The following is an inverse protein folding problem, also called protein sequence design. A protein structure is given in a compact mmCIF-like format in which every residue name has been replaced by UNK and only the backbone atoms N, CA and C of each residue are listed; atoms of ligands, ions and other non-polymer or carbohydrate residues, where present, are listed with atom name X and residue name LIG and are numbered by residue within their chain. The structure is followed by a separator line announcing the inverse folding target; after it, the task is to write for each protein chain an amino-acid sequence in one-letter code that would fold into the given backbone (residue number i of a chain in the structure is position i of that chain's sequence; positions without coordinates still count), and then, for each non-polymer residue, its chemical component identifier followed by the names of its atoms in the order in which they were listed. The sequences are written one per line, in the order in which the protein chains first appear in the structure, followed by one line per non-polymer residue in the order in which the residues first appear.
data_IF_309483524724
#
_entry.id   IF_309483524724
#
_cell.length_a   1.000
_cell.length_b   1.000
_cell.length_c   1.000
_cell.angle_alpha   90.00
_cell.angle_beta   90.00
_cell.angle_gamma   90.00
#
_symmetry.space_group_name_H-M   'P 1'
#
loop_
_entity.id
_entity.type
_entity.pdbx_description
1 polymer ?
#
# COMPACT_ATOMS: atom_id res chain seq x y z
N UNK A 1 8.92 17.16 -3.10
CA UNK A 1 8.90 15.38 -2.50
C UNK A 1 7.82 15.24 -2.26
N UNK A 2 8.96 13.52 -2.61
CA UNK A 2 7.78 12.17 -3.21
C UNK A 2 6.84 12.38 -1.77
N UNK A 3 5.51 11.69 -2.40
CA UNK A 3 4.24 11.98 -1.92
C UNK A 3 4.55 10.09 -1.32
N UNK A 4 4.39 10.04 0.29
CA UNK A 4 4.39 9.12 0.56
C UNK A 4 2.71 8.35 1.02
N UNK A 5 2.62 7.31 0.47
CA UNK A 5 0.94 6.65 0.16
C UNK A 5 1.10 5.21 0.83
N UNK A 6 0.30 5.59 2.03
CA UNK A 6 0.18 3.88 3.11
C UNK A 6 -0.93 3.38 2.00
N UNK A 7 -1.30 2.02 1.84
CA UNK A 7 -2.76 0.91 1.11
C UNK A 7 -2.48 0.26 2.20
N UNK A 8 -3.71 0.63 3.31
CA UNK A 8 -4.37 0.09 4.71
C UNK A 8 -5.81 -0.48 4.75
N UNK A 9 -6.29 -1.49 5.68
CA UNK A 9 -7.16 -1.90 6.05
C UNK A 9 -7.17 -3.21 6.89
N UNK A 10 -7.80 -3.03 7.76
CA UNK A 10 -8.01 -4.30 8.73
C UNK A 10 -8.33 -5.60 8.30
N UNK A 11 -9.11 -5.51 7.24
CA UNK A 11 -10.07 -6.44 6.92
C UNK A 11 -8.66 -7.34 5.80
N UNK A 12 -8.21 -8.67 5.85
CA UNK A 12 -7.80 -9.18 5.14
C UNK A 12 -8.55 -9.72 3.69
N UNK A 13 -7.69 -9.59 2.17
CA UNK A 13 -8.11 -10.09 1.46
C UNK A 13 -9.30 -8.95 0.57
N UNK A 14 -9.04 -8.16 0.98
CA UNK A 14 -9.62 -6.68 0.21
C UNK A 14 -8.88 -5.88 -0.93
N UNK A 15 -7.84 -6.68 -1.08
CA UNK A 15 -6.68 -5.90 -2.39
C UNK A 15 -5.87 -5.14 -2.01
N UNK A 16 -5.51 -5.00 -0.72
CA UNK A 16 -4.11 -4.41 -0.36
C UNK A 16 -3.41 -4.27 -1.43
N UNK A 17 -2.21 -5.76 -0.87
CA UNK A 17 -1.29 -5.67 -2.21
C UNK A 17 -1.48 -5.78 -3.56
N UNK A 18 -1.95 -6.21 -3.73
CA UNK A 18 -2.71 -6.24 -5.53
C UNK A 18 -3.20 -4.87 -5.95
N UNK A 19 -3.24 -3.60 -4.72
CA UNK A 19 -3.71 -2.41 -4.88
C UNK A 19 -1.94 -1.93 -4.95
N UNK A 20 -1.38 -2.39 -4.15
CA UNK A 20 -0.44 -1.91 -3.96
C UNK A 20 1.07 -1.90 -5.27
N UNK A 21 0.74 -3.11 -5.72
CA UNK A 21 1.78 -3.76 -7.01
C UNK A 21 1.47 -2.49 -8.32
N UNK A 22 0.07 -3.21 -7.99
CA UNK A 22 -0.35 -2.28 -9.72
C UNK A 22 -0.66 -0.83 -9.35
N UNK A 23 -0.61 -0.21 -8.23
CA UNK A 23 -0.43 1.27 -8.30
C UNK A 23 0.82 1.89 -8.65
N UNK A 24 1.67 0.97 -7.37
CA UNK A 24 3.38 1.40 -7.87
C UNK A 24 3.27 1.22 -9.37
N UNK A 25 3.31 -0.16 -9.95
CA UNK A 25 3.71 -0.34 -11.32
C UNK A 25 2.92 0.61 -12.54
N UNK A 26 1.85 0.89 -12.44
CA UNK A 26 1.23 2.00 -13.04
C UNK A 26 1.77 3.26 -12.83
N UNK A 27 2.36 4.03 -11.65
CA UNK A 27 2.95 5.10 -11.31
C UNK A 27 4.43 5.45 -12.29
N UNK A 28 5.02 4.13 -12.43
CA UNK A 28 6.26 3.97 -12.55
C UNK A 28 5.92 3.95 -14.57
N UNK A 29 5.07 3.40 -15.19
CA UNK A 29 4.41 3.17 -16.63
C UNK A 29 4.39 4.62 -17.34
N UNK A 30 3.85 5.25 -15.81
CA UNK A 30 3.72 7.16 -16.27
C UNK A 30 4.93 7.64 -15.96
N UNK A 31 5.86 7.11 -15.89
CA UNK A 31 7.44 8.05 -16.05
C UNK A 31 7.75 8.65 -14.69
N UNK A 32 7.06 8.08 -13.71
CA UNK A 32 7.56 8.65 -12.01
C UNK A 32 8.60 7.46 -11.04
N UNK A 33 9.31 8.09 -10.58
CA UNK A 33 10.43 7.65 -10.08
C UNK A 33 9.55 6.64 -9.01
N UNK A 34 9.31 5.83 -7.86
CA UNK A 34 8.62 4.56 -7.53
C UNK A 34 9.10 4.12 -6.79
N UNK A 35 8.83 4.08 -5.03
CA UNK A 35 9.46 3.20 -4.40
C UNK A 35 8.65 2.03 -3.85
N UNK A 36 7.88 0.64 -3.87
CA UNK A 36 7.14 0.28 -3.25
C UNK A 36 7.82 -0.64 -2.42
N UNK A 37 7.25 -0.07 -1.00
CA UNK A 37 7.50 -0.81 0.49
C UNK A 37 6.58 -2.16 0.56
N UNK A 38 7.02 -3.24 0.50
CA UNK A 38 6.33 -4.54 1.23
C UNK A 38 6.75 -4.49 2.92
N UNK A 39 5.81 -3.70 3.66
CA UNK A 39 5.48 -3.91 4.58
C UNK A 39 4.34 -5.01 5.27
N UNK A 40 4.09 -6.13 4.78
CA UNK A 40 3.45 -6.83 5.28
C UNK A 40 4.99 -8.12 5.62
N UNK A 41 4.41 -9.07 6.45
CA UNK A 41 5.52 -10.08 6.85
C UNK A 41 5.65 -11.14 6.00
N UNK A 42 4.57 -11.58 5.39
CA UNK A 42 4.27 -12.22 4.53
C UNK A 42 5.30 -12.28 2.89
N UNK A 43 5.58 -11.20 2.81
CA UNK A 43 5.93 -10.47 1.51
C UNK A 43 5.44 -10.74 0.35
N UNK A 44 4.33 -10.65 0.31
CA UNK A 44 3.24 -10.56 -0.61
C UNK A 44 3.23 -9.72 -2.27
N UNK A 45 3.88 -8.60 -1.72
CA UNK A 45 4.07 -7.23 -2.62
C UNK A 45 5.23 -7.83 -3.33
N UNK A 46 6.35 -8.14 -2.30
CA UNK A 46 7.65 -8.65 -2.79
C UNK A 46 7.78 -9.95 -3.76
N UNK A 47 6.93 -10.88 -3.32
CA UNK A 47 6.51 -12.02 -4.26
C UNK A 47 5.58 -11.81 -5.71
N UNK A 48 4.55 -10.92 -5.12
CA UNK A 48 3.97 -10.53 -6.60
C UNK A 48 4.07 -9.55 -7.41
N UNK A 49 5.36 -8.97 -7.47
CA UNK A 49 6.15 -7.82 -8.35
C UNK A 49 6.82 -8.43 -9.01
N UNK A 50 7.97 -9.56 -8.23
CA UNK A 50 8.82 -10.51 -8.98
C UNK A 50 10.03 -9.55 -8.18
N UNK A 51 10.39 -9.53 -7.33
CA UNK A 51 11.18 -8.80 -6.69
C UNK A 51 12.46 -9.99 -6.31
N UNK A 52 11.31 -10.91 -5.77
CA UNK A 52 12.47 -12.39 -5.19
C UNK A 52 12.43 -13.07 -6.14
N UNK A 53 12.27 -12.79 -7.92
CA UNK A 53 13.16 -13.60 -8.79
C UNK A 53 14.27 -12.54 -8.95
N UNK A 54 14.73 -11.40 -8.81
CA UNK A 54 16.13 -10.92 -9.43
C UNK A 54 17.20 -10.80 -8.28
N UNK A 55 17.40 -11.81 -7.42
CA UNK A 55 18.54 -12.02 -6.61
C UNK A 55 18.19 -11.13 -5.56
N UNK A 56 16.92 -11.22 -5.15
CA UNK A 56 16.81 -11.06 -3.86
C UNK A 56 17.23 -11.71 -2.47
N UNK A 57 18.20 -10.78 -2.36
CA UNK A 57 18.98 -11.48 -0.30
C UNK A 57 17.64 -11.38 0.60
N UNK A 58 17.98 -12.71 1.07
CA UNK A 58 16.74 -12.27 2.84
C UNK A 58 17.51 -11.72 3.50
N UNK A 59 18.70 -11.24 3.53
CA UNK A 59 19.54 -10.29 4.60
C UNK A 59 19.65 -8.70 4.19
N UNK A 60 19.07 -8.77 3.25
CA UNK A 60 18.62 -7.16 2.68
C UNK A 60 17.06 -6.99 2.81
N UNK A 61 16.03 -6.52 3.51
CA UNK A 61 14.71 -6.26 3.75
C UNK A 61 14.32 -5.05 4.56
N UNK A 62 13.06 -4.90 4.29
CA UNK A 62 12.96 -3.57 5.44
C UNK A 62 12.78 -3.88 7.15
N UNK A 63 13.04 -5.20 7.12
CA UNK A 63 13.21 -5.77 8.79
C UNK A 63 14.49 -4.84 9.13
N UNK A 64 15.91 -5.02 8.29
CA UNK A 64 16.99 -4.49 8.59
C UNK A 64 16.92 -3.28 8.59
N UNK A 65 16.11 -2.49 7.63
CA UNK A 65 16.23 -1.13 7.58
C UNK A 65 15.75 -0.87 8.94
N UNK A 66 14.32 -1.40 9.05
CA UNK A 66 13.74 -1.01 10.51
C UNK A 66 14.06 -0.95 11.95
N UNK A 67 14.46 -2.37 11.74
CA UNK A 67 15.64 -2.78 13.50
C UNK A 67 16.92 -2.66 13.63
N UNK A 68 17.92 -2.37 12.08
CA UNK A 68 18.89 -2.34 12.21
C UNK A 68 19.21 -1.15 11.61
N UNK A 69 20.68 -0.47 11.11
CA UNK A 69 22.06 0.14 11.42
C UNK A 69 21.39 0.65 9.72
N UNK A 70 20.75 -0.45 9.19
CA UNK A 70 21.21 -0.39 7.38
C UNK A 70 19.44 0.82 7.11
N UNK A 71 20.42 1.23 5.58
CA UNK A 71 19.89 2.35 4.32
C UNK A 71 18.53 1.83 3.81
N UNK A 72 17.42 2.35 3.55
CA UNK A 72 16.70 1.84 2.72
C UNK A 72 17.25 1.75 1.22
N UNK A 73 18.40 2.50 0.90
CA UNK A 73 19.24 2.42 -0.65
C UNK A 73 19.68 1.41 -0.11
N UNK A 74 20.41 0.84 0.59
CA UNK A 74 21.34 -0.91 0.82
C UNK A 74 20.55 -2.22 0.51
N UNK A 75 19.35 -1.70 0.76
CA UNK A 75 18.08 -2.92 0.86
C UNK A 75 17.39 -2.77 -0.26
N UNK A 76 17.22 -1.94 -1.40
CA UNK A 76 16.44 -1.98 -2.69
C UNK A 76 16.61 -3.11 -3.07
N UNK A 77 15.66 -3.44 -3.91
CA UNK A 77 15.61 -4.64 -5.28
C UNK A 77 15.08 -3.28 -6.46
N UNK A 78 16.37 -3.26 -7.26
CA UNK A 78 15.69 -2.54 -8.67
C UNK A 78 14.96 -3.57 -9.80
N UNK A 79 13.91 -3.10 -10.19
CA UNK A 79 13.20 -3.73 -11.37
C UNK A 79 13.82 -3.16 -12.41
N UNK A 80 13.68 -3.83 -13.82
CA UNK A 80 14.60 -3.46 -14.46
C UNK A 80 12.66 -2.76 -15.68
N UNK A 81 11.84 -3.53 -15.46
CA UNK A 81 10.46 -2.79 -16.15
C UNK A 81 9.49 -2.79 -15.12
N UNK A 82 8.88 -1.72 -15.28
CA UNK A 82 9.01 -0.67 -15.27
C UNK A 82 10.04 -0.21 -14.83
N UNK A 83 10.93 1.04 -14.34
CA UNK A 83 11.69 1.73 -13.33
C UNK A 83 11.30 1.71 -11.76
N UNK A 84 11.12 0.36 -11.27
CA UNK A 84 10.51 0.12 -9.62
C UNK A 84 11.17 -0.30 -9.39
N UNK A 85 11.74 0.80 -8.00
CA UNK A 85 12.71 0.14 -6.71
C UNK A 85 11.76 -0.61 -5.63
N UNK A 86 11.68 -1.89 -4.92
CA UNK A 86 11.20 -2.19 -4.16
C UNK A 86 11.98 -2.42 -2.74
N UNK A 87 11.82 -2.23 -1.94
CA UNK A 87 11.95 -2.30 -0.30
C UNK A 87 11.08 -3.97 -0.02
N UNK A 88 11.71 -5.06 0.24
CA UNK A 88 11.28 -6.08 0.06
C UNK A 88 10.69 -6.68 1.65
N UNK A 89 9.74 -7.43 1.71
CA UNK A 89 9.58 -7.70 3.25
C UNK A 89 10.08 -9.24 3.61
N UNK A 90 10.26 -9.81 4.21
CA UNK A 90 11.09 -11.34 4.54
C UNK A 90 9.71 -11.38 6.02
N UNK A 91 9.77 -12.54 6.58
CA UNK A 91 8.96 -13.54 7.37
C UNK A 91 9.58 -12.69 8.72
N UNK A 92 10.99 -11.87 8.70
CA UNK A 92 12.29 -11.86 10.18
C UNK A 92 10.95 -10.45 10.31
N UNK A 93 10.01 -9.93 9.51
CA UNK A 93 9.19 -8.57 9.81
C UNK A 93 8.13 -8.62 10.80
N UNK A 94 8.19 -10.45 10.90
CA UNK A 94 7.03 -10.67 12.05
C UNK A 94 7.63 -10.26 13.47
N UNK A 95 8.99 -9.88 13.84
CA UNK A 95 10.10 -10.06 14.85
C UNK A 95 9.96 -8.90 14.90
N UNK A 96 9.47 -7.84 13.97
CA UNK A 96 10.33 -6.48 14.58
C UNK A 96 8.89 -6.04 15.57
N UNK A 97 7.75 -6.40 15.15
CA UNK A 97 6.54 -6.14 15.97
C UNK A 97 6.48 -6.06 17.31
N UNK A 98 7.00 -7.44 17.56
CA UNK A 98 7.12 -8.18 19.38
C UNK A 98 8.39 -7.41 19.96
N UNK A 99 9.93 -7.10 18.96
CA UNK A 99 10.37 -6.02 19.46
C UNK A 99 10.56 -4.50 19.76
N UNK A 100 9.95 -4.02 19.02
CA UNK A 100 8.96 -2.82 19.11
C UNK A 100 8.05 -2.95 20.62
N UNK A 101 7.36 -4.31 20.63
CA UNK A 101 6.42 -3.76 21.52
C UNK A 101 7.56 -4.10 23.03
N UNK A 102 8.30 -5.03 23.00
CA UNK A 102 9.14 -4.68 23.77
C UNK A 102 9.92 -4.53 24.68
N UNK A 103 10.38 -3.30 23.70
CA UNK A 103 10.99 -1.91 23.84
C UNK A 103 9.86 -1.06 24.50
N UNK A 104 9.39 -1.13 25.69
CA UNK A 104 8.04 -0.23 26.13
C UNK A 104 8.90 1.26 26.70
N UNK A 105 9.81 1.43 27.03
CA UNK A 105 10.40 2.85 27.45
C UNK A 105 11.25 3.45 26.10
N UNK A 106 11.41 3.08 24.70
CA UNK A 106 11.34 3.23 24.18
C UNK A 106 10.99 4.47 22.89
N UNK A 107 11.00 5.82 23.64
CA UNK A 107 9.99 7.00 22.41
C UNK A 107 10.41 6.87 21.19
N UNK A 108 9.71 6.95 20.18
CA UNK A 108 9.37 7.14 19.11
C UNK A 108 9.78 5.68 18.26
N UNK A 109 9.28 4.82 18.75
CA UNK A 109 9.82 3.70 17.68
C UNK A 109 8.04 3.45 16.89
N UNK A 110 7.21 4.14 17.10
CA UNK A 110 6.35 4.57 15.66
C UNK A 110 6.59 5.13 14.63
N UNK A 111 7.99 5.97 14.99
CA UNK A 111 8.49 7.00 13.99
C UNK A 111 9.66 6.24 12.72
N UNK A 112 9.92 4.86 13.80
CA UNK A 112 11.19 4.18 12.56
C UNK A 112 11.05 4.09 11.70
N UNK A 113 9.46 3.83 10.77
CA UNK A 113 9.88 3.75 9.04
C UNK A 113 10.02 5.00 8.42
N UNK A 114 8.87 5.92 9.08
CA UNK A 114 9.62 7.69 9.19
C UNK A 114 11.09 8.06 8.78
N UNK A 115 11.45 7.69 9.80
CA UNK A 115 12.08 8.38 9.56
C UNK A 115 13.67 7.68 8.74
N UNK A 116 13.69 6.58 8.19
CA UNK A 116 14.00 5.79 7.09
C UNK A 116 14.01 6.18 5.98
N UNK A 117 12.10 6.24 5.64
CA UNK A 117 12.04 6.91 4.56
C UNK A 117 12.07 8.38 4.41
N UNK A 118 12.38 9.47 5.13
CA UNK A 118 12.62 10.77 4.95
C UNK A 118 13.94 10.84 4.18
N UNK A 119 14.51 9.95 4.30
CA UNK A 119 16.18 9.99 4.16
C UNK A 119 16.01 9.54 2.78
N UNK A 120 15.11 8.99 1.90
CA UNK A 120 15.28 8.86 0.64
C UNK A 120 13.98 9.68 -0.40
N UNK A 121 13.20 10.21 0.56
CA UNK A 121 12.19 10.82 -0.11
C UNK A 121 11.92 11.26 -1.26
N UNK A 122 13.10 12.24 -1.34
CA UNK A 122 13.66 13.07 -2.81
C UNK A 122 13.77 12.15 -3.67
N UNK A 123 14.34 10.95 -3.47
CA UNK A 123 14.85 10.25 -4.70
C UNK A 123 13.25 9.56 -5.17
N UNK A 124 12.09 9.93 -4.99
CA UNK A 124 11.11 9.42 -5.27
C UNK A 124 9.97 10.54 -5.78
N UNK A 125 9.10 10.48 -6.55
CA UNK A 125 7.74 10.88 -7.00
C UNK A 125 6.72 10.22 -5.72
N UNK A 126 6.86 9.33 -5.85
CA UNK A 126 5.85 8.55 -4.98
C UNK A 126 6.60 6.96 -3.97
N UNK A 127 6.24 7.35 -2.81
CA UNK A 127 6.46 5.54 -1.74
C UNK A 127 5.32 5.68 -1.75
N UNK A 128 4.87 3.77 -2.08
CA UNK A 128 3.83 3.26 -2.05
C UNK A 128 4.23 2.02 -0.82
N UNK A 129 3.12 2.16 0.44
CA UNK A 129 3.70 1.49 1.66
C UNK A 129 2.70 0.61 1.25
N UNK A 130 2.77 -1.14 1.53
CA UNK A 130 1.76 -1.99 1.18
C UNK A 130 1.72 -2.90 2.91
N UNK A 131 0.82 -2.55 3.56
CA UNK A 131 -0.07 -2.64 5.33
C UNK A 131 -0.09 -4.10 5.25
N UNK A 132 -0.03 -4.66 6.28
CA UNK A 132 -0.33 -5.82 6.61
C UNK A 132 -1.67 -6.06 7.24
N UNK A 133 -2.58 -7.06 7.12
CA UNK A 133 -4.07 -6.94 7.65
C UNK A 133 -3.89 -6.57 9.24
N UNK A 134 -3.14 -6.27 10.04
CA UNK A 134 -3.48 -6.02 11.45
C UNK A 134 -3.20 -4.53 12.01
N UNK A 135 -3.58 -4.16 12.52
CA UNK A 135 -3.47 -3.04 13.70
C UNK A 135 -2.73 -2.83 14.58
N UNK A 136 -1.62 -3.65 14.49
CA UNK A 136 0.09 -3.18 15.29
C UNK A 136 1.02 -2.18 15.22
N UNK A 137 2.14 -2.34 15.89
CA UNK A 137 2.95 -1.29 15.13
C UNK A 137 3.83 -1.02 14.11
N UNK A 138 3.70 -2.28 13.25
CA UNK A 138 3.96 -2.30 12.09
C UNK A 138 2.94 -1.09 10.68
N UNK A 139 1.24 -1.23 11.57
CA UNK A 139 0.41 -0.04 10.73
C UNK A 139 1.06 1.05 11.10
N UNK A 140 1.04 1.07 12.41
CA UNK A 140 1.14 2.44 13.23
C UNK A 140 2.55 3.32 12.57
N UNK A 141 3.57 2.52 12.56
CA UNK A 141 4.90 2.77 11.59
C UNK A 141 4.47 3.54 10.13
N UNK A 142 3.48 2.77 9.60
CA UNK A 142 3.35 3.06 8.18
C UNK A 142 2.15 3.95 7.66
N UNK A 143 1.56 4.25 8.74
CA UNK A 143 0.56 5.45 8.93
C UNK A 143 1.51 6.60 9.51
N UNK A 144 1.96 6.74 10.50
CA UNK A 144 2.79 7.77 10.82
C UNK A 144 3.84 8.00 9.64
N UNK A 145 4.57 7.05 8.93
CA UNK A 145 5.43 7.49 7.80
C UNK A 145 4.47 8.27 7.02
N UNK A 146 3.20 8.25 6.70
CA UNK A 146 2.62 8.32 5.48
C UNK A 146 2.17 9.76 5.39
N UNK A 147 2.01 10.04 4.06
CA UNK A 147 0.91 11.90 4.13
C UNK A 147 -0.37 11.30 3.91
N UNK A 148 -0.57 10.41 3.37
CA UNK A 148 -1.96 9.65 2.95
C UNK A 148 -2.11 8.26 3.08
N UNK A 149 -3.18 8.07 3.43
CA UNK A 149 -3.81 6.23 3.29
C UNK A 149 -4.51 6.16 2.01
N UNK A 150 -4.19 5.42 1.42
CA UNK A 150 -5.46 4.65 0.17
C UNK A 150 -6.10 3.37 1.20
N UNK A 151 -7.34 3.50 0.98
CA UNK A 151 -8.39 2.31 1.43
C UNK A 151 -9.26 1.68 0.29
N UNK A 152 -8.17 0.70 0.33
CA UNK A 152 -9.26 -0.50 -0.51
C UNK A 152 -10.26 -0.85 0.42
N UNK A 153 -11.74 -0.77 -0.09
CA UNK A 153 -12.98 -1.64 0.29
C UNK A 153 -13.33 -2.81 -0.75
N UNK A 154 -13.44 -3.68 -0.17
CA UNK A 154 -14.45 -4.98 -0.79
C UNK A 154 -15.91 -4.55 -0.80
N UNK A 155 -16.22 -4.85 -1.56
CA UNK A 155 -18.00 -4.45 -1.98
C UNK A 155 -18.80 -5.72 -1.60
N UNK A 156 -18.70 -5.68 0.14
CA UNK A 156 -19.23 -6.89 0.73
C UNK A 156 -20.12 -6.43 2.00
N UNK A 157 -20.84 -6.96 2.38
CA UNK A 157 -21.70 -6.97 3.72
C UNK A 157 -21.22 -6.29 4.70
N UNK A 158 -19.70 -6.93 5.64
CA UNK A 158 -19.18 -6.68 6.29
C UNK A 158 -17.97 -5.64 6.02
N UNK A 159 -18.37 -4.68 5.18
CA UNK A 159 -17.32 -3.63 3.96
C UNK A 159 -17.29 -2.49 5.54
N UNK A 160 -18.50 -2.04 5.68
CA UNK A 160 -18.75 -0.92 6.45
C UNK A 160 -17.75 -0.89 8.31
N UNK A 161 -18.04 -2.02 8.78
CA UNK A 161 -17.50 -2.55 10.23
C UNK A 161 -15.90 -2.22 10.05
N UNK A 162 -15.23 -2.78 9.37
CA UNK A 162 -13.72 -2.48 8.61
C UNK A 162 -13.23 -1.38 8.88
N UNK A 163 -14.23 -0.49 8.27
CA UNK A 163 -13.63 1.13 8.23
C UNK A 163 -13.69 1.74 9.11
N UNK A 164 -14.86 0.94 9.78
CA UNK A 164 -14.81 2.21 11.10
C UNK A 164 -13.49 2.12 12.05
N UNK A 165 -13.02 0.53 12.58
CA UNK A 165 -12.20 0.73 12.84
C UNK A 165 -10.71 1.07 12.56
N UNK A 166 -10.44 1.00 11.45
CA UNK A 166 -9.61 1.89 10.14
C UNK A 166 -9.47 3.33 10.33
N UNK A 167 -10.41 3.63 10.57
CA UNK A 167 -10.65 5.48 11.06
C UNK A 167 -10.00 5.66 12.37
N UNK A 168 -10.85 4.89 13.10
CA UNK A 168 -10.62 5.11 14.70
C UNK A 168 -9.20 4.86 14.93
N UNK A 169 -8.67 4.18 14.07
CA UNK A 169 -7.05 4.27 14.50
C UNK A 169 -5.66 5.17 13.44
N UNK A 170 -6.99 5.34 12.56
CA UNK A 170 -6.39 6.78 11.52
C UNK A 170 -5.95 8.01 12.61
N UNK A 171 -7.49 8.19 13.33
CA UNK A 171 -7.42 9.38 13.93
C UNK A 171 -6.94 9.43 15.31
N UNK A 172 -6.44 7.93 15.54
CA UNK A 172 -5.86 7.95 16.89
C UNK A 172 -4.25 9.17 16.19
N UNK A 173 -3.89 7.65 14.99
CA UNK A 173 -2.27 8.36 14.79
C UNK A 173 -2.34 9.73 14.45
N UNK A 174 -3.27 10.50 13.85
CA UNK A 174 -3.14 12.14 13.48
C UNK A 174 -3.10 12.47 15.23
N UNK A 175 -3.98 12.23 16.30
CA UNK A 175 -4.07 12.60 17.27
C UNK A 175 -2.61 12.89 18.12
N UNK A 176 -1.78 11.61 17.50
CA UNK A 176 -0.66 11.35 18.82
C UNK A 176 0.65 11.59 17.99
N UNK A 177 1.07 11.32 16.88
CA UNK A 177 2.13 11.12 15.79
C UNK A 177 2.23 11.32 14.69
N UNK A 178 1.24 11.86 13.61
CA UNK A 178 1.00 12.53 12.73
C UNK A 178 -0.58 12.99 12.07
N UNK A 179 -0.16 14.85 12.72
CA UNK A 179 -1.42 15.34 12.57
C UNK A 179 -1.57 15.49 11.20
N UNK A 180 -0.58 15.52 9.97
CA UNK A 180 -0.19 15.69 8.59
C UNK A 180 -1.36 14.87 7.61
N UNK A 181 -1.62 13.46 8.45
CA UNK A 181 -1.94 12.10 7.88
C UNK A 181 -3.33 12.30 7.14
N UNK A 182 -3.61 12.18 6.17
CA UNK A 182 -4.92 12.56 5.21
C UNK A 182 -5.35 11.31 4.78
N UNK A 183 -6.90 11.28 4.23
CA UNK A 183 -7.05 10.28 3.45
C UNK A 183 -7.14 10.53 2.29
N UNK A 184 -6.62 9.81 1.25
CA UNK A 184 -5.90 9.92 -0.25
C UNK A 184 -6.95 9.24 -0.60
N UNK A 185 -7.81 8.39 -0.99
CA UNK A 185 -8.75 8.06 -1.11
C UNK A 185 -9.79 6.62 -0.66
N UNK A 186 -10.87 6.43 -1.03
CA UNK A 186 -10.92 4.93 -0.76
C UNK A 186 -11.68 4.16 -2.20
N UNK A 187 -10.82 3.21 -2.44
CA UNK A 187 -10.94 2.25 -3.73
C UNK A 187 -11.75 1.43 -3.42
N UNK A 188 -12.70 1.18 -4.17
CA UNK A 188 -14.10 0.36 -4.14
C UNK A 188 -12.86 -1.42 -5.18
N UNK A 189 -12.94 -2.03 -4.48
CA UNK A 189 -12.45 -3.46 -5.03
C UNK A 189 -13.34 -4.63 -5.43
N UNK A 190 -12.98 -5.59 -5.86
CA UNK A 190 -13.77 -6.53 -6.32
C UNK A 190 -15.68 -6.48 -6.76
N UNK A 191 -15.46 -5.19 -7.26
CA UNK A 191 -17.02 -4.48 -7.19
C UNK A 191 -17.79 -5.03 -8.64
N UNK A 192 -18.93 -5.83 -8.75
CA UNK A 192 -20.23 -6.25 -9.40
C UNK A 192 -21.10 -5.11 -9.44
N UNK A 193 -20.82 -4.59 -10.36
CA UNK A 193 -22.60 -3.72 -11.04
C UNK A 193 -23.65 -4.59 -11.19
N UNK A 194 -23.68 -6.04 -11.42
CA UNK A 194 -24.74 -6.75 -11.46
C UNK A 194 -25.73 -7.40 -10.05
N UNK A 195 -24.73 -7.05 -9.00
CA UNK A 195 -25.42 -7.55 -7.58
C UNK A 195 -25.50 -6.24 -6.72
N UNK A 196 -26.62 -6.63 -6.64
CA UNK A 196 -27.39 -5.63 -5.45
C UNK A 196 -26.57 -5.40 -4.63
N UNK A 197 -26.27 -6.12 -3.79
CA UNK A 197 -24.91 -6.00 -3.11
C UNK A 197 -23.98 -5.03 -2.53
N UNK A 198 -23.40 -5.01 -4.09
CA UNK A 198 -21.95 -4.28 -4.29
C UNK A 198 -22.73 -2.60 -4.81
N UNK A 199 -23.80 -2.55 -5.40
CA UNK A 199 -24.36 -0.96 -5.37
C UNK A 199 -24.62 -0.32 -4.05
N UNK A 200 -25.48 -1.18 -3.07
CA UNK A 200 -25.67 -0.58 -1.95
C UNK A 200 -24.44 -0.32 -1.38
N UNK A 201 -23.39 -1.33 -1.27
CA UNK A 201 -22.14 -0.80 -0.48
C UNK A 201 -21.69 0.35 -0.86
N UNK A 202 -21.38 0.48 -2.40
CA UNK A 202 -21.02 2.11 -2.95
C UNK A 202 -21.07 2.72 -2.46
N UNK A 203 -22.85 2.63 -2.57
CA UNK A 203 -23.89 3.99 -2.08
C UNK A 203 -23.52 4.43 -1.03
N UNK A 204 -23.51 3.73 0.02
CA UNK A 204 -23.41 3.44 1.57
C UNK A 204 -22.08 4.56 1.72
N UNK A 205 -20.85 3.67 1.02
CA UNK A 205 -19.51 4.32 1.43
C UNK A 205 -19.08 5.39 0.46
N UNK A 206 -20.17 5.97 -0.69
CA UNK A 206 -20.14 7.35 -0.88
C UNK A 206 -20.78 8.37 -0.29
N UNK A 207 -22.04 7.67 0.40
CA UNK A 207 -22.44 9.01 1.53
C UNK A 207 -21.50 9.20 2.59
N UNK A 208 -20.95 8.58 2.87
CA UNK A 208 -19.65 8.65 4.00
C UNK A 208 -18.69 9.62 3.58
N UNK A 209 -18.10 8.88 2.93
CA UNK A 209 -16.61 9.75 2.81
C UNK A 209 -17.00 10.32 1.33
N UNK A 210 -17.96 10.76 0.64
CA UNK A 210 -18.50 11.61 -0.76
C UNK A 210 -16.80 12.03 -1.59
N UNK A 211 -16.65 12.63 -1.87
CA UNK A 211 -15.15 12.77 -2.67
C UNK A 211 -14.42 12.14 -2.72
N UNK A 212 -13.94 11.71 -1.46
CA UNK A 212 -13.08 10.80 -1.38
C UNK A 212 -13.10 9.22 -1.56
N UNK A 213 -13.90 8.88 -2.58
CA UNK A 213 -14.04 7.72 -3.50
C UNK A 213 -14.37 8.20 -4.46
N UNK A 214 -12.82 6.86 -4.71
CA UNK A 214 -12.36 6.88 -6.32
C UNK A 214 -13.90 7.28 -7.03
N UNK A 215 -13.13 7.47 -8.62
CA UNK A 215 -14.23 7.24 -9.50
C UNK A 215 -14.18 5.83 -10.21
N UNK A 216 -12.83 5.12 -10.30
CA UNK A 216 -12.66 4.17 -10.77
C UNK A 216 -12.62 3.18 -9.69
N UNK A 217 -13.44 1.61 -10.14
CA UNK A 217 -13.21 1.12 -8.83
C UNK A 217 -12.67 -0.27 -10.09
N UNK A 218 -12.18 -1.09 -8.96
CA UNK A 218 -11.10 -2.35 -9.47
C UNK A 218 -12.22 -3.23 -9.28
N UNK A 219 -12.86 -4.05 -10.59
CA UNK A 219 -13.95 -5.26 -10.70
C UNK A 219 -13.08 -6.55 -10.30
N UNK A 220 -13.91 -7.60 -9.58
CA UNK A 220 -13.53 -8.89 -9.80
C UNK A 220 -13.05 -9.37 -11.29
N UNK A 221 -11.50 -9.61 -11.14
CA UNK A 221 -10.83 -9.89 -12.27
C UNK A 221 -9.82 -11.47 -11.92
N UNK A 222 -9.63 -12.45 -12.88
CA UNK A 222 -9.52 -13.31 -12.50
C UNK A 222 -7.73 -13.03 -12.96
N UNK A 223 -7.39 -12.53 -14.16
CA UNK A 223 -6.63 -11.90 -14.41
C UNK A 223 -5.59 -10.95 -13.02
N UNK A 224 -6.12 -10.77 -12.12
CA UNK A 224 -5.41 -9.71 -11.12
C UNK A 224 -4.90 -11.01 -9.96
N UNK A 225 -5.69 -11.90 -9.77
CA UNK A 225 -5.57 -13.02 -8.95
C UNK A 225 -4.35 -13.70 -9.55
N UNK A 226 -3.87 -14.15 -10.93
CA UNK A 226 -3.24 -14.65 -11.46
C UNK A 226 -1.71 -14.17 -11.99
N UNK A 227 -1.48 -12.31 -11.87
CA UNK A 227 -0.89 -11.94 -12.24
C UNK A 227 0.93 -12.15 -11.24
N UNK A 228 0.18 -12.14 -9.92
CA UNK A 228 1.47 -11.78 -9.09
C UNK A 228 1.59 -13.36 -8.91
N UNK A 229 1.25 -14.53 -9.15
CA UNK A 229 1.63 -15.66 -9.25
C UNK A 229 3.19 -16.34 -10.53
N UNK A 230 2.98 -14.80 -11.21
CA UNK A 230 3.97 -14.82 -12.04
C UNK A 230 4.83 -13.70 -11.76
N UNK A 231 5.07 -12.86 -10.67
CA UNK A 231 6.13 -12.36 -10.36
C UNK A 231 5.52 -10.66 -11.23
N UNK A 232 4.83 -10.64 -11.75
CA UNK A 232 4.09 -9.86 -12.90
C UNK A 232 3.21 -8.81 -12.45
N UNK A 233 3.34 -7.46 -12.54
CA UNK A 233 1.72 -6.74 -12.60
C UNK A 233 0.79 -6.79 -13.76
N UNK A 234 -0.16 -6.08 -13.52
CA UNK A 234 -1.25 -6.60 -14.19
C UNK A 234 -1.22 -6.16 -15.72
N UNK A 235 -0.02 -5.03 -15.34
CA UNK A 235 0.28 -4.39 -17.03
C UNK A 235 1.61 -4.92 -17.54
N UNK A 236 1.64 -6.00 -16.78
CA UNK A 236 3.14 -6.90 -17.64
C UNK A 236 2.31 -8.39 -18.35
N UNK A 237 1.67 -8.47 -16.93
CA UNK A 237 0.69 -9.95 -17.32
C UNK A 237 -0.33 -10.18 -18.30
N UNK A 238 -1.53 -8.87 -18.34
CA UNK A 238 -2.53 -8.66 -19.34
C UNK A 238 -2.93 -7.08 -19.60
N UNK A 239 -1.89 -6.66 -19.95
CA UNK A 239 -2.70 -5.11 -20.50
C UNK A 239 -3.76 -4.72 -20.79
N UNK A 240 -4.72 -5.57 -21.72
CA UNK A 240 -5.96 -5.96 -21.90
C UNK A 240 -7.04 -6.04 -21.52
N UNK A 241 -6.58 -6.09 -20.37
CA UNK A 241 -7.92 -6.88 -18.98
C UNK A 241 -8.42 -5.83 -18.50
N UNK A 242 -9.43 -5.98 -18.15
CA UNK A 242 -10.54 -5.59 -17.23
C UNK A 242 -9.74 -4.54 -16.02
N UNK A 243 -9.31 -5.54 -15.42
CA UNK A 243 -8.02 -5.14 -14.22
C UNK A 243 -7.24 -3.81 -14.56
N UNK A 244 -6.17 -4.09 -15.91
CA UNK A 244 -5.21 -3.44 -16.34
C UNK A 244 -5.96 -1.95 -16.19
N UNK A 245 -6.99 -1.55 -17.39
CA UNK A 245 -7.60 -0.70 -17.52
C UNK A 245 -8.51 0.11 -16.54
N UNK A 246 -8.68 -0.48 -15.05
CA UNK A 246 -9.03 -0.32 -14.18
C UNK A 246 -8.18 0.71 -13.27
N UNK A 247 -6.73 0.08 -13.48
CA UNK A 247 -5.59 0.50 -12.45
C UNK A 247 -5.26 1.37 -13.26
N UNK A 248 -5.22 1.40 -14.46
CA UNK A 248 -4.61 3.02 -15.40
C UNK A 248 -5.74 3.84 -15.05
N UNK A 249 -6.91 3.61 -14.69
CA UNK A 249 -8.11 4.92 -14.48
C UNK A 249 -7.38 4.87 -12.87
N UNK A 250 -7.18 4.61 -11.75
CA UNK A 250 -7.08 4.68 -10.31
C UNK A 250 -5.67 5.92 -10.63
N UNK A 251 -4.61 5.58 -11.26
CA UNK A 251 -2.88 6.17 -11.80
C UNK A 251 -3.74 7.56 -12.04
N UNK A 252 -4.29 7.62 -13.06
CA UNK A 252 -4.51 8.86 -13.38
C UNK A 252 -5.42 9.79 -12.68
N UNK A 253 -6.32 9.07 -11.49
CA UNK A 253 -6.99 10.26 -10.56
C UNK A 253 -5.53 10.11 -9.25
N UNK A 254 -5.16 9.19 -9.28
CA UNK A 254 -4.00 9.33 -8.02
C UNK A 254 -3.37 10.92 -8.45
N UNK A 255 -2.35 10.38 -9.41
CA UNK A 255 -1.45 11.90 -10.27
C UNK A 255 -2.35 13.06 -10.12
N UNK A 256 -3.87 13.01 -10.93
CA UNK A 256 -4.18 14.37 -11.10
C UNK A 256 -4.77 14.61 -9.37
N UNK A 257 -4.80 14.56 -8.60
CA UNK A 257 -5.55 14.87 -7.18
C UNK A 257 -3.89 15.41 -6.78
N UNK A 258 -2.90 14.50 -7.13
CA UNK A 258 -1.54 14.97 -6.11
C UNK A 258 -0.86 16.25 -6.92
N UNK A 259 -1.08 16.70 -8.22
CA UNK A 259 -0.24 17.21 -9.17
C UNK A 259 -0.78 19.03 -8.95
N UNK A 260 -2.06 19.21 -8.86
CA UNK A 260 -3.20 19.83 -8.24
C UNK A 260 -3.02 20.92 -6.60
N UNK A 261 -1.69 19.91 -5.85
CA UNK A 261 -1.47 20.30 -4.90
C UNK A 261 -0.41 20.92 -4.93
#
# INVERSE_FOLDING_TARGET
MGKIIAVANQKGGVGKTTTSINLAAGLAYADKRVLLVDFDPQGNATNGIGAANVGFDRNHSVYQVLMGSDTVAENVVKLDMPPLDVLPATIDLSGADVEMASNLYEVGREHLLKQKLDAVRNQYDYIIIDCPPSLGLLNTNALTAADSVMIPVQCEYFALEGLTQLLSTIRLVQRLWNPGLSIEGVLLTMFDVRTKLSVEVQQEVRKYFKEKVYRCYIPRNVRLSEAPSRGESIFEYDTRSEGAKAYVGLVKEVISQNEKR
#
